data_IF_540506253368
#
_entry.id   IF_540506253368
#
_cell.length_a   1.000
_cell.length_b   1.000
_cell.length_c   1.000
_cell.angle_alpha   90.00
_cell.angle_beta   90.00
_cell.angle_gamma   90.00
#
_symmetry.space_group_name_H-M   'P 1'
#
loop_
_entity.id
_entity.type
_entity.pdbx_description
1 polymer ?
#
# COMPACT_ATOMS: atom_id res chain seq x y z
N UNK A 1 35.17 -16.93 -32.59
CA UNK A 1 34.71 -17.90 -33.30
C UNK A 1 33.05 -17.84 -33.22
N UNK A 2 32.60 -16.73 -32.72
CA UNK A 2 31.00 -16.15 -32.70
C UNK A 2 30.67 -15.69 -34.07
N UNK A 3 31.26 -14.85 -35.20
CA UNK A 3 31.38 -13.81 -35.97
C UNK A 3 30.89 -15.02 -37.15
N UNK A 4 31.86 -15.85 -37.47
CA UNK A 4 31.38 -16.81 -39.08
C UNK A 4 30.29 -17.86 -38.02
N UNK A 5 29.90 -18.08 -37.22
CA UNK A 5 29.13 -19.01 -36.89
C UNK A 5 27.60 -18.09 -36.98
N UNK A 6 27.62 -17.02 -36.80
CA UNK A 6 26.51 -16.38 -37.17
C UNK A 6 26.03 -15.53 -38.08
N UNK A 7 27.20 -15.64 -39.00
CA UNK A 7 26.77 -15.08 -40.58
C UNK A 7 26.40 -16.79 -41.48
N UNK A 8 27.09 -17.79 -40.51
CA UNK A 8 26.17 -18.82 -41.62
C UNK A 8 24.81 -19.44 -41.27
N UNK A 9 24.71 -19.24 -39.58
CA UNK A 9 23.17 -18.97 -39.30
C UNK A 9 22.02 -18.25 -39.93
N UNK A 10 22.66 -17.34 -40.16
CA UNK A 10 21.72 -16.06 -40.81
C UNK A 10 21.58 -16.64 -42.16
N UNK A 11 22.01 -17.10 -43.07
CA UNK A 11 22.57 -17.53 -44.30
C UNK A 11 21.30 -18.53 -44.06
N UNK A 12 21.06 -19.86 -43.48
CA UNK A 12 20.33 -21.03 -43.61
C UNK A 12 18.96 -20.17 -42.96
N UNK A 13 19.10 -19.15 -42.05
CA UNK A 13 17.63 -18.69 -41.43
C UNK A 13 17.18 -17.81 -42.69
N UNK A 14 17.64 -17.35 -43.45
CA UNK A 14 17.13 -16.73 -44.77
C UNK A 14 16.53 -17.20 -46.19
N UNK A 15 17.08 -18.89 -46.02
CA UNK A 15 16.41 -19.65 -47.07
C UNK A 15 14.76 -19.83 -47.39
N UNK A 16 14.87 -19.14 -48.21
CA UNK A 16 13.05 -19.70 -48.40
C UNK A 16 12.28 -18.57 -47.98
N UNK A 17 12.78 -17.38 -47.76
CA UNK A 17 12.11 -16.16 -47.39
C UNK A 17 10.69 -15.95 -47.97
N UNK A 18 10.70 -16.07 -49.37
CA UNK A 18 9.59 -15.45 -50.03
C UNK A 18 8.37 -16.30 -49.85
N UNK A 19 8.46 -17.77 -50.25
CA UNK A 19 7.43 -18.87 -50.36
C UNK A 19 6.83 -18.71 -49.12
N UNK A 20 7.87 -18.57 -47.41
CA UNK A 20 6.70 -17.75 -46.33
C UNK A 20 6.27 -16.88 -46.42
N UNK A 21 6.52 -15.98 -47.06
CA UNK A 21 6.01 -14.93 -47.19
C UNK A 21 4.57 -14.69 -47.86
N UNK A 22 4.98 -15.47 -48.76
CA UNK A 22 3.60 -15.76 -49.47
C UNK A 22 2.20 -16.59 -48.63
N UNK A 23 3.18 -17.51 -48.22
CA UNK A 23 2.08 -18.32 -46.96
C UNK A 23 1.60 -17.73 -46.16
N UNK A 24 2.12 -16.71 -45.48
CA UNK A 24 1.24 -14.92 -44.72
C UNK A 24 0.55 -14.23 -45.08
N UNK A 25 0.63 -14.10 -46.19
CA UNK A 25 -0.58 -12.97 -47.30
C UNK A 25 -1.38 -13.72 -47.47
N UNK A 26 -1.33 -14.93 -48.22
CA UNK A 26 -2.04 -16.07 -48.12
C UNK A 26 -3.48 -16.33 -47.15
N UNK A 27 -3.19 -15.92 -46.27
CA UNK A 27 -3.45 -16.59 -45.12
C UNK A 27 -4.81 -15.20 -44.43
N UNK A 28 -6.27 -15.47 -44.45
CA UNK A 28 -6.82 -14.56 -44.11
C UNK A 28 -7.03 -13.84 -42.56
N UNK A 29 -6.01 -13.90 -42.09
CA UNK A 29 -6.00 -12.97 -41.39
C UNK A 29 -4.03 -13.88 -40.48
N UNK A 30 -3.42 -12.97 -40.22
CA UNK A 30 -2.65 -13.68 -39.70
C UNK A 30 -3.21 -14.08 -37.88
N UNK A 31 -2.18 -15.26 -37.24
CA UNK A 31 -2.46 -15.88 -36.33
C UNK A 31 -2.32 -14.83 -35.18
N UNK A 32 -2.99 -14.55 -33.87
CA UNK A 32 -2.52 -13.75 -32.77
C UNK A 32 -1.99 -14.16 -32.13
N UNK A 33 -0.96 -13.50 -31.73
CA UNK A 33 -0.01 -13.91 -30.88
C UNK A 33 -0.22 -14.58 -29.85
N UNK A 34 0.28 -15.54 -28.96
CA UNK A 34 -0.19 -16.48 -27.51
C UNK A 34 -0.08 -15.66 -26.82
N UNK A 35 -1.30 -15.31 -25.82
CA UNK A 35 -1.09 -14.45 -24.68
C UNK A 35 -0.11 -15.20 -23.76
N UNK A 36 0.41 -14.51 -23.09
CA UNK A 36 1.31 -14.45 -22.19
C UNK A 36 0.78 -15.16 -20.85
N UNK A 37 1.19 -16.56 -20.12
CA UNK A 37 0.21 -16.59 -18.98
C UNK A 37 0.06 -15.43 -18.03
N UNK A 38 -1.23 -15.06 -17.74
CA UNK A 38 -1.63 -14.85 -16.62
C UNK A 38 -1.58 -15.12 -15.45
N UNK A 39 -0.82 -14.37 -14.21
CA UNK A 39 -0.97 -14.40 -13.00
C UNK A 39 -2.33 -15.37 -12.43
N UNK A 40 -2.32 -15.81 -11.70
CA UNK A 40 -3.73 -16.75 -11.26
C UNK A 40 -4.91 -15.60 -10.61
N UNK A 41 -4.10 -14.95 -10.01
CA UNK A 41 -5.15 -13.77 -9.44
C UNK A 41 -5.88 -12.93 -10.66
N UNK A 42 -5.09 -12.83 -11.81
CA UNK A 42 -6.00 -12.29 -12.53
C UNK A 42 -6.43 -13.08 -13.39
N UNK A 43 -6.55 -14.04 -13.74
CA UNK A 43 -7.31 -15.22 -14.34
C UNK A 43 -8.88 -15.39 -13.33
N UNK A 44 -8.09 -15.25 -11.99
CA UNK A 44 -9.50 -15.48 -11.32
C UNK A 44 -10.88 -14.53 -11.52
N UNK A 45 -9.79 -12.77 -10.78
CA UNK A 45 -10.88 -12.03 -11.31
C UNK A 45 -11.37 -11.93 -12.34
N UNK A 46 -11.18 -12.31 -13.80
CA UNK A 46 -11.75 -12.40 -14.86
C UNK A 46 -12.87 -13.26 -14.81
N UNK A 47 -12.53 -14.47 -14.40
CA UNK A 47 -13.57 -15.64 -14.30
C UNK A 47 -14.63 -15.26 -13.07
N UNK A 48 -14.51 -14.71 -12.27
CA UNK A 48 -15.20 -13.65 -11.07
C UNK A 48 -16.25 -12.84 -11.82
N UNK A 49 -15.97 -11.74 -12.49
CA UNK A 49 -16.20 -11.18 -13.53
C UNK A 49 -17.59 -11.12 -14.57
N UNK A 50 -17.08 -12.28 -15.38
CA UNK A 50 -17.40 -13.18 -16.19
C UNK A 50 -18.51 -14.20 -15.73
N UNK A 51 -18.41 -14.13 -14.50
CA UNK A 51 -19.36 -15.52 -13.28
C UNK A 51 -20.46 -14.24 -13.14
N UNK A 52 -20.05 -13.46 -12.77
CA UNK A 52 -21.06 -12.06 -12.37
C UNK A 52 -21.51 -11.93 -13.48
N UNK A 53 -22.93 -12.43 -13.74
CA UNK A 53 -23.95 -12.43 -14.65
C UNK A 53 -24.71 -10.81 -14.40
N UNK A 54 -23.90 -10.52 -15.11
CA UNK A 54 -24.51 -8.67 -14.79
C UNK A 54 -25.47 -9.04 -15.93
N UNK A 55 -26.30 -9.37 -16.32
CA UNK A 55 -27.48 -9.04 -17.12
C UNK A 55 -27.64 -8.01 -17.99
N UNK A 56 -27.47 -7.04 -16.92
CA UNK A 56 -27.70 -5.83 -17.07
C UNK A 56 -26.59 -5.22 -18.64
N UNK A 57 -25.08 -6.09 -19.01
CA UNK A 57 -24.51 -5.81 -19.67
C UNK A 57 -25.10 -5.71 -21.31
N UNK A 58 -25.96 -6.76 -21.09
CA UNK A 58 -26.86 -7.39 -22.41
C UNK A 58 -27.87 -6.39 -22.24
N UNK A 59 -28.74 -6.11 -21.49
CA UNK A 59 -30.41 -5.61 -21.64
C UNK A 59 -29.86 -4.43 -21.46
N UNK A 60 -30.86 -3.79 -22.36
CA UNK A 60 -30.93 -2.17 -22.31
C UNK A 60 -31.33 -1.28 -21.09
N UNK A 61 -30.58 -0.53 -20.57
CA UNK A 61 -30.92 0.39 -19.26
C UNK A 61 -31.10 1.36 -19.63
N UNK A 62 -33.06 1.33 -19.17
CA UNK A 62 -33.72 2.61 -19.74
C UNK A 62 -33.42 3.76 -19.08
N UNK A 63 -33.36 3.31 -17.62
CA UNK A 63 -32.94 4.60 -17.12
C UNK A 63 -31.29 5.27 -17.80
N UNK A 64 -30.55 4.53 -18.17
CA UNK A 64 -29.73 5.24 -18.91
C UNK A 64 -29.67 5.80 -20.48
N UNK A 65 -30.67 5.71 -20.83
CA UNK A 65 -31.23 5.73 -21.98
C UNK A 65 -31.85 7.08 -22.22
N UNK A 66 -32.73 7.14 -20.86
CA UNK A 66 -33.64 8.73 -20.88
C UNK A 66 -32.47 9.27 -20.50
N UNK A 67 -31.80 9.29 -19.80
CA UNK A 67 -30.21 10.16 -19.29
C UNK A 67 -29.58 10.47 -20.83
N UNK A 68 -29.52 9.77 -21.49
CA UNK A 68 -28.88 10.17 -22.87
C UNK A 68 -29.29 10.76 -24.27
N UNK A 69 -30.94 10.66 -24.34
CA UNK A 69 -31.93 11.42 -25.15
C UNK A 69 -31.70 13.20 -25.27
N UNK A 70 -31.42 13.96 -23.76
CA UNK A 70 -30.68 14.66 -24.03
C UNK A 70 -29.64 15.33 -24.39
N UNK A 71 -28.36 14.72 -24.44
CA UNK A 71 -27.05 14.67 -25.18
C UNK A 71 -27.33 14.67 -26.77
N UNK A 72 -28.21 15.79 -27.18
CA UNK A 72 -27.81 15.98 -28.57
C UNK A 72 -26.86 16.85 -28.87
N UNK A 73 -25.23 16.12 -29.43
CA UNK A 73 -24.35 16.81 -29.94
C UNK A 73 -24.76 17.48 -30.89
N UNK A 74 -24.92 19.25 -30.61
CA UNK A 74 -24.68 20.15 -31.39
C UNK A 74 -22.84 20.31 -31.59
N UNK A 75 -22.68 19.87 -33.14
CA UNK A 75 -21.45 20.22 -33.13
C UNK A 75 -21.07 21.90 -33.46
N UNK A 76 -21.60 22.41 -32.79
CA UNK A 76 -20.97 23.69 -32.18
C UNK A 76 -19.49 23.70 -31.75
N UNK A 77 -18.87 24.50 -32.75
CA UNK A 77 -17.24 24.53 -31.80
C UNK A 77 -17.50 24.84 -30.31
N UNK A 78 -16.75 24.05 -29.43
CA UNK A 78 -16.76 24.09 -28.06
C UNK A 78 -15.98 24.82 -27.70
N UNK A 79 -16.64 26.40 -27.19
CA UNK A 79 -16.60 27.60 -26.56
C UNK A 79 -15.87 27.34 -24.97
N UNK A 80 -14.80 27.94 -24.54
CA UNK A 80 -14.35 27.59 -23.24
C UNK A 80 -15.51 28.19 -22.42
N UNK A 81 -15.56 28.07 -21.58
CA UNK A 81 -16.44 28.85 -20.49
C UNK A 81 -15.21 29.66 -19.82
N UNK A 82 -15.90 30.65 -19.65
CA UNK A 82 -15.29 32.18 -19.33
C UNK A 82 -14.73 31.61 -17.59
N UNK A 83 -13.43 32.17 -17.50
CA UNK A 83 -13.06 31.63 -16.41
C UNK A 83 -13.75 32.57 -14.95
N UNK A 84 -14.17 31.78 -14.17
CA UNK A 84 -14.95 32.13 -12.99
C UNK A 84 -14.42 33.00 -12.17
N UNK A 85 -14.57 34.15 -11.32
CA UNK A 85 -13.89 34.54 -10.54
C UNK A 85 -13.62 34.11 -9.06
N UNK A 86 -14.78 33.69 -8.72
CA UNK A 86 -15.24 32.91 -7.83
C UNK A 86 -14.23 31.54 -8.02
N UNK A 87 -13.87 30.57 -9.10
CA UNK A 87 -13.14 29.71 -9.10
C UNK A 87 -12.23 29.68 -9.92
N UNK A 88 -10.53 30.13 -9.78
CA UNK A 88 -9.91 30.63 -10.30
C UNK A 88 -8.90 29.23 -10.47
N UNK A 89 -8.37 29.04 -11.57
CA UNK A 89 -7.80 27.79 -11.92
C UNK A 89 -6.38 27.90 -11.12
N UNK A 90 -6.23 26.99 -10.36
CA UNK A 90 -4.36 26.67 -9.83
C UNK A 90 -3.32 27.40 -10.76
N UNK A 91 -2.78 28.10 -11.01
CA UNK A 91 -1.77 28.78 -11.49
C UNK A 91 -0.25 28.02 -11.44
N UNK A 92 -0.33 27.35 -9.97
CA UNK A 92 0.93 26.77 -9.62
C UNK A 92 1.38 25.66 -10.09
N UNK A 93 2.18 25.48 -10.50
CA UNK A 93 2.90 24.09 -11.03
C UNK A 93 3.58 23.73 -10.04
N UNK A 94 4.21 23.79 -9.16
CA UNK A 94 4.81 23.88 -7.83
C UNK A 94 4.53 22.28 -7.28
N UNK A 95 5.56 21.42 -7.62
CA UNK A 95 5.82 19.95 -6.85
C UNK A 95 5.32 20.33 -5.10
N UNK A 96 4.38 19.39 -5.24
CA UNK A 96 4.02 19.46 -3.44
C UNK A 96 5.00 18.90 -2.61
N UNK A 97 5.18 19.59 -1.56
CA UNK A 97 6.72 18.84 -0.48
C UNK A 97 6.50 17.38 -0.75
N UNK A 98 7.04 16.43 -0.51
CA UNK A 98 6.98 15.22 -0.20
C UNK A 98 6.82 14.64 1.48
N UNK A 99 5.56 14.50 1.51
CA UNK A 99 5.17 13.86 3.04
C UNK A 99 6.54 13.25 3.51
N UNK A 100 7.14 12.99 4.64
CA UNK A 100 8.32 12.43 5.49
C UNK A 100 7.45 10.83 5.56
N UNK A 101 6.46 11.12 5.85
CA UNK A 101 5.90 9.52 5.88
C UNK A 101 4.98 8.68 5.07
N UNK A 102 5.06 9.68 3.54
CA UNK A 102 3.79 8.99 2.57
C UNK A 102 2.27 9.49 2.70
N UNK A 103 1.89 10.42 4.31
CA UNK A 103 0.85 10.53 4.85
C UNK A 103 1.00 12.00 4.63
N UNK A 104 -0.46 12.68 3.69
CA UNK A 104 -0.51 14.01 4.34
C UNK A 104 -1.19 14.19 5.35
N UNK A 105 -0.41 15.12 6.48
CA UNK A 105 -0.50 15.19 7.83
C UNK A 105 -2.16 16.16 7.71
N UNK A 106 -2.55 16.03 9.18
CA UNK A 106 -3.21 17.40 9.07
C UNK A 106 -2.43 18.65 9.54
N UNK A 107 -3.18 19.97 8.98
CA UNK A 107 -2.61 21.08 8.94
C UNK A 107 -2.74 21.26 10.69
N UNK A 108 -4.00 21.49 11.16
CA UNK A 108 -4.27 21.91 12.53
C UNK A 108 -4.60 19.96 13.77
N UNK A 109 -3.67 19.82 14.39
CA UNK A 109 -4.14 18.67 15.25
C UNK A 109 -5.06 19.11 16.85
N UNK A 110 -6.21 18.17 16.91
CA UNK A 110 -6.71 18.53 18.27
C UNK A 110 -6.69 17.99 19.12
N UNK A 111 -6.60 18.63 20.40
CA UNK A 111 -5.34 17.89 21.88
C UNK A 111 -5.86 17.06 21.82
N UNK A 112 -4.89 15.98 22.52
CA UNK A 112 -5.63 14.71 23.10
C UNK A 112 -5.14 13.82 21.66
N UNK A 113 -4.83 14.34 20.73
CA UNK A 113 -4.41 13.71 19.32
C UNK A 113 -2.84 13.65 18.98
N UNK A 114 -2.51 12.57 18.24
CA UNK A 114 -1.11 12.81 17.88
C UNK A 114 -0.81 12.51 16.25
N UNK A 115 -0.02 13.16 15.56
CA UNK A 115 0.41 12.88 13.98
C UNK A 115 1.50 11.70 14.72
N UNK A 116 2.16 10.93 12.94
CA UNK A 116 2.92 10.26 13.02
C UNK A 116 4.21 10.75 13.07
N UNK A 117 4.50 12.00 12.51
CA UNK A 117 5.23 12.74 12.80
C UNK A 117 5.76 13.19 14.72
N UNK A 118 4.68 13.64 15.19
CA UNK A 118 4.88 14.03 16.30
C UNK A 118 4.83 12.68 17.15
N UNK A 119 4.17 11.32 16.96
CA UNK A 119 5.06 10.19 17.42
C UNK A 119 5.65 9.58 17.72
N UNK A 120 6.64 9.80 16.66
CA UNK A 120 7.69 9.43 16.19
C UNK A 120 8.69 10.24 17.05
N UNK A 121 8.54 11.91 16.85
CA UNK A 121 9.38 12.89 17.81
C UNK A 121 9.23 12.20 19.41
N UNK A 122 8.08 12.12 19.74
CA UNK A 122 7.54 11.75 21.08
C UNK A 122 8.54 10.76 21.77
N UNK A 123 8.23 9.68 21.09
CA UNK A 123 9.18 8.57 21.20
C UNK A 123 10.71 8.51 20.98
N UNK A 124 11.27 9.13 19.89
CA UNK A 124 12.79 9.61 20.19
C UNK A 124 13.46 10.34 21.04
N UNK A 125 12.51 11.72 21.63
CA UNK A 125 12.83 12.37 23.01
C UNK A 125 12.85 11.22 23.98
N UNK A 126 11.56 10.78 24.44
CA UNK A 126 12.28 9.41 25.83
C UNK A 126 12.95 8.69 25.65
N UNK A 127 13.41 8.19 24.48
CA UNK A 127 14.28 7.26 23.95
C UNK A 127 15.70 7.97 24.03
N UNK A 128 16.20 9.20 24.22
CA UNK A 128 17.31 9.91 24.00
C UNK A 128 17.92 10.63 25.78
N UNK A 129 16.93 10.88 26.17
CA UNK A 129 17.04 11.15 27.64
C UNK A 129 15.09 10.84 28.60
N UNK A 130 15.43 9.87 29.05
CA UNK A 130 14.19 9.19 29.72
C UNK A 130 14.03 9.94 31.42
N UNK A 131 15.18 10.51 31.62
CA UNK A 131 15.00 11.36 32.78
C UNK A 131 14.64 12.55 32.85
N UNK A 132 14.83 13.61 31.70
CA UNK A 132 14.32 14.56 31.29
C UNK A 132 13.02 14.68 30.62
N UNK A 133 12.45 13.87 29.77
CA UNK A 133 11.55 13.37 28.82
C UNK A 133 10.39 12.27 29.99
N UNK A 134 10.14 12.47 30.70
CA UNK A 134 9.52 11.45 31.52
C UNK A 134 7.82 11.69 30.95
N UNK A 135 7.52 11.01 31.84
CA UNK A 135 5.88 10.81 31.23
C UNK A 135 4.82 12.16 30.84
N UNK A 136 4.92 12.54 32.55
CA UNK A 136 4.36 14.07 32.64
C UNK A 136 5.17 15.04 31.68
N UNK A 137 6.02 15.33 31.41
CA UNK A 137 6.66 16.11 30.63
C UNK A 137 6.53 16.18 29.65
N UNK A 138 6.21 15.23 28.82
CA UNK A 138 5.59 14.84 27.26
C UNK A 138 4.14 15.06 27.89
N UNK A 139 3.58 14.37 28.27
CA UNK A 139 1.96 14.59 28.15
C UNK A 139 1.61 16.31 28.42
N UNK A 140 2.15 16.93 28.89
CA UNK A 140 2.33 18.92 28.49
C UNK A 140 2.73 19.42 27.51
N UNK A 141 3.78 18.13 27.03
CA UNK A 141 4.49 19.26 25.80
C UNK A 141 3.86 19.05 24.36
N UNK A 142 3.07 17.63 24.15
CA UNK A 142 1.63 17.05 23.20
C UNK A 142 0.76 17.67 23.83
N UNK A 143 0.40 17.95 24.71
CA UNK A 143 -0.88 18.07 25.49
C UNK A 143 -1.86 17.18 25.17
N UNK A 144 -1.10 15.74 25.84
CA UNK A 144 -2.07 14.11 26.15
C UNK A 144 -2.73 14.17 27.34
N UNK A 145 -3.19 13.23 27.63
CA UNK A 145 -3.83 12.25 29.11
C UNK A 145 -2.40 11.78 29.37
N UNK A 146 -1.70 12.24 30.46
CA UNK A 146 -0.49 11.24 31.02
C UNK A 146 -0.81 9.50 31.27
N UNK A 147 -2.11 9.24 31.17
CA UNK A 147 -2.41 7.83 31.07
C UNK A 147 -1.92 7.10 29.80
N UNK A 148 -2.73 8.22 28.43
CA UNK A 148 -2.54 7.45 27.44
C UNK A 148 -1.16 7.59 26.81
N UNK A 149 -0.30 8.95 27.36
CA UNK A 149 1.39 8.93 26.81
C UNK A 149 2.03 7.72 27.85
N UNK A 150 1.81 7.54 29.18
CA UNK A 150 2.40 5.94 29.46
C UNK A 150 2.10 4.43 28.62
N UNK A 151 1.05 4.61 28.61
CA UNK A 151 0.39 3.37 27.61
C UNK A 151 1.37 3.57 26.19
N UNK A 152 1.86 4.74 26.05
CA UNK A 152 2.03 4.68 24.25
C UNK A 152 4.12 4.25 24.49
N UNK A 153 4.45 4.68 25.90
CA UNK A 153 5.86 4.50 25.89
C UNK A 153 5.99 2.88 26.42
N UNK A 154 5.08 2.35 27.36
CA UNK A 154 5.07 1.18 27.24
C UNK A 154 5.01 0.28 26.05
N UNK A 155 4.52 0.42 25.37
CA UNK A 155 3.80 -0.57 24.15
C UNK A 155 4.61 -0.17 22.57
N UNK A 156 5.38 0.90 22.68
CA UNK A 156 5.74 1.50 21.56
C UNK A 156 7.58 1.59 21.92
N UNK A 157 8.57 1.40 21.16
CA UNK A 157 10.28 1.53 20.94
C UNK A 157 10.41 1.56 19.64
N UNK A 158 11.58 2.59 19.65
CA UNK A 158 12.11 3.01 18.34
C UNK A 158 13.34 1.73 18.72
N UNK A 159 13.57 1.36 17.36
CA UNK A 159 14.55 0.44 17.02
C UNK A 159 15.61 0.99 16.94
N UNK A 160 16.72 0.57 18.24
CA UNK A 160 18.33 1.06 18.50
C UNK A 160 18.97 0.65 17.05
N UNK A 161 19.38 1.49 16.12
CA UNK A 161 20.93 0.84 15.20
C UNK A 161 22.28 0.46 16.48
N UNK A 162 22.30 -1.02 17.05
CA UNK A 162 23.19 -1.11 17.16
C UNK A 162 24.62 -0.98 16.21
N UNK A 163 25.41 0.13 16.57
CA UNK A 163 26.72 0.58 15.82
C UNK A 163 27.49 -1.25 15.82
N UNK A 164 27.59 -1.86 15.78
CA UNK A 164 28.75 -2.77 15.60
C UNK A 164 29.95 -2.21 15.42
N UNK A 165 31.01 -1.77 16.34
CA UNK A 165 32.30 -1.58 15.68
C UNK A 165 33.37 -3.00 14.96
N UNK A 166 33.18 -2.91 13.59
CA UNK A 166 33.57 -4.16 13.16
C UNK A 166 34.89 -5.10 13.86
N UNK A 167 33.98 -6.13 14.35
CA UNK A 167 35.26 -6.73 14.79
C UNK A 167 35.39 -7.72 13.53
N UNK A 168 37.12 -7.31 13.24
CA UNK A 168 37.64 -7.36 11.96
C UNK A 168 37.26 -8.90 11.26
N UNK A 169 36.72 -8.49 10.57
CA UNK A 169 36.23 -9.99 9.82
C UNK A 169 37.02 -10.92 9.33
N UNK A 170 37.36 -11.93 10.30
CA UNK A 170 38.14 -13.34 9.66
C UNK A 170 37.32 -14.19 9.30
N UNK A 171 37.73 -14.31 7.43
CA UNK A 171 37.02 -15.67 7.14
C UNK A 171 36.99 -16.52 7.90
N UNK A 172 35.69 -16.87 8.61
CA UNK A 172 35.03 -18.09 9.32
C UNK A 172 34.95 -18.11 10.88
N UNK A 173 34.67 -16.69 11.42
CA UNK A 173 34.20 -16.37 12.17
C UNK A 173 32.87 -16.87 12.11
N UNK A 174 32.20 -17.35 12.92
CA UNK A 174 30.53 -17.18 12.64
C UNK A 174 30.31 -16.13 14.01
N UNK A 175 29.05 -15.28 12.91
CA UNK A 175 28.62 -14.07 13.58
C UNK A 175 28.52 -13.82 14.92
N UNK A 176 28.28 -12.69 15.94
CA UNK A 176 27.49 -13.41 17.21
C UNK A 176 26.07 -13.40 16.97
N UNK A 177 25.97 -14.71 17.94
CA UNK A 177 24.81 -15.42 18.16
C UNK A 177 23.52 -14.61 18.77
N UNK A 178 23.31 -14.05 18.36
CA UNK A 178 21.75 -13.03 18.91
C UNK A 178 20.87 -14.59 19.43
N UNK A 179 20.62 -14.84 20.46
CA UNK A 179 19.85 -15.49 21.04
C UNK A 179 18.71 -15.18 20.69
N UNK A 180 17.34 -16.31 20.10
CA UNK A 180 15.95 -16.30 19.89
C UNK A 180 15.38 -15.72 20.97
N UNK A 181 15.54 -15.93 21.86
CA UNK A 181 14.86 -15.88 23.42
C UNK A 181 14.90 -14.36 24.21
N UNK A 182 16.49 -13.40 23.32
CA UNK A 182 16.39 -12.33 23.57
C UNK A 182 15.59 -11.34 22.90
N UNK A 183 15.40 -11.95 21.52
CA UNK A 183 14.94 -11.23 20.47
C UNK A 183 13.10 -10.88 20.69
N UNK A 184 12.34 -12.24 21.45
CA UNK A 184 11.18 -12.72 21.75
C UNK A 184 10.76 -12.33 23.01
N UNK A 185 10.97 -11.81 23.76
CA UNK A 185 10.95 -11.00 25.35
C UNK A 185 9.91 -9.73 25.00
N UNK A 186 8.73 -10.11 24.40
CA UNK A 186 7.51 -9.05 24.03
C UNK A 186 6.52 -9.86 25.29
N UNK A 187 6.38 -9.24 26.22
CA UNK A 187 5.72 -9.37 27.48
C UNK A 187 4.17 -9.23 26.56
N UNK A 188 3.42 -10.60 26.38
CA UNK A 188 1.80 -10.55 25.82
C UNK A 188 1.16 -9.18 27.79
N UNK A 189 0.04 -8.53 26.80
CA UNK A 189 -1.03 -8.00 28.33
C UNK A 189 -1.26 -9.29 28.39
N UNK A 190 -1.38 -9.69 30.25
CA UNK A 190 -2.10 -9.82 31.20
C UNK A 190 -3.84 -10.27 30.59
N UNK A 191 -4.15 -11.03 30.46
CA UNK A 191 -5.56 -11.15 29.63
C UNK A 191 -6.84 -10.86 30.89
N UNK A 192 -7.34 -9.89 31.44
CA UNK A 192 -8.46 -9.67 31.98
C UNK A 192 -9.23 -11.24 32.15
N UNK A 193 -9.49 -11.51 33.62
CA UNK A 193 -10.02 -13.01 33.44
C UNK A 193 -11.52 -12.18 33.96
N UNK A 194 -12.65 -12.65 32.85
CA UNK A 194 -13.84 -12.66 33.33
C UNK A 194 -14.21 -13.37 34.40
N UNK A 195 -14.96 -11.93 36.07
CA UNK A 195 -15.18 -12.14 37.16
C UNK A 195 -16.54 -13.01 36.61
N UNK A 196 -16.03 -14.62 37.60
CA UNK A 196 -17.85 -15.03 37.57
C UNK A 196 -18.86 -14.27 38.62
N UNK A 197 -19.77 -14.37 37.97
CA UNK A 197 -20.61 -13.93 38.60
C UNK A 197 -21.75 -15.36 38.87
N UNK A 198 -21.50 -15.88 40.30
CA UNK A 198 -21.93 -17.24 40.87
C UNK A 198 -23.99 -17.11 41.10
N UNK A 199 -24.57 -17.14 40.24
CA UNK A 199 -25.85 -17.40 40.25
C UNK A 199 -26.04 -18.16 41.97
N UNK A 200 -26.75 -18.41 42.64
CA UNK A 200 -27.39 -18.60 43.90
C UNK A 200 -28.76 -19.84 43.45
N UNK A 201 -28.14 -20.80 44.10
CA UNK A 201 -29.18 -21.84 44.21
C UNK A 201 -30.30 -21.67 45.16
N UNK A 202 -31.72 -22.41 44.45
CA UNK A 202 -32.59 -22.16 44.56
C UNK A 202 -32.48 -23.95 45.41
N UNK A 203 -32.54 -23.56 46.91
CA UNK A 203 -33.38 -24.94 47.85
C UNK A 203 -34.01 -24.37 48.94
N UNK A 204 -35.71 -24.88 48.48
CA UNK A 204 -36.13 -25.67 49.35
C UNK A 204 -36.97 -24.70 50.56
N UNK A 205 -38.08 -25.01 50.98
CA UNK A 205 -38.50 -24.59 52.40
C UNK A 205 -39.31 -23.37 52.58
N UNK A 206 -40.42 -23.20 52.68
CA UNK A 206 -42.06 -23.80 53.09
C UNK A 206 -43.11 -23.07 52.49
#
# INVERSE_FOLDING_TARGET
>A
MGVAFSAAKRKVMRFNVEERAFKVLDSAKPKPAPHHPLPKHIREKERYVVQSDNKNIHEKNESLHERLKPLIINSEPYKKPAEDPNRPLPKSRATLEEFKYGLKEPEKVPPGRLTIRSAMDLLGKHTENPTQWNTEALAKHFVLKPELTQNVLDNFKLLQVVQMEEPGYKEGSAGPKISLAQALTFKPPEQLTDGSTTMPSKEDSK
#
